data_IF_424102351487
#
_entry.id   IF_424102351487
#
_cell.length_a   1.000
_cell.length_b   1.000
_cell.length_c   1.000
_cell.angle_alpha   90.00
_cell.angle_beta   90.00
_cell.angle_gamma   90.00
#
_symmetry.space_group_name_H-M   'P 1'
#
loop_
_entity.id
_entity.type
_entity.pdbx_description
1 polymer ?
#
# COMPACT_ATOMS: atom_id res chain seq x y z
N UNK A 1 15.94 -46.06 -24.87
CA UNK A 1 15.93 -45.63 -23.55
C UNK A 1 16.45 -44.07 -24.10
N UNK A 2 15.29 -43.45 -24.12
CA UNK A 2 15.86 -41.24 -24.38
C UNK A 2 15.01 -40.69 -23.12
N UNK A 3 15.76 -39.88 -22.59
CA UNK A 3 15.53 -39.17 -21.90
C UNK A 3 14.14 -38.09 -22.14
N UNK A 4 13.31 -37.88 -22.35
CA UNK A 4 12.69 -36.78 -22.35
C UNK A 4 12.57 -35.91 -21.31
N UNK A 5 13.49 -34.69 -21.38
CA UNK A 5 13.91 -33.85 -20.45
C UNK A 5 12.91 -33.01 -21.20
N UNK A 6 11.73 -33.00 -20.38
CA UNK A 6 10.63 -32.22 -19.97
C UNK A 6 10.73 -30.17 -19.45
N UNK A 7 11.59 -29.61 -20.18
CA UNK A 7 12.21 -28.53 -19.72
C UNK A 7 10.84 -27.61 -19.18
N UNK A 8 10.27 -27.30 -17.91
CA UNK A 8 9.43 -26.72 -17.50
C UNK A 8 9.56 -25.27 -17.64
N UNK A 9 8.29 -24.56 -18.45
CA UNK A 9 8.73 -23.32 -18.70
C UNK A 9 8.98 -22.19 -17.43
N UNK A 10 10.13 -21.25 -17.41
CA UNK A 10 10.20 -20.25 -16.61
C UNK A 10 8.51 -19.73 -16.46
N UNK A 11 7.43 -19.98 -16.06
CA UNK A 11 6.07 -18.77 -15.48
C UNK A 11 6.64 -18.07 -14.39
N UNK A 12 7.28 -17.04 -15.06
CA UNK A 12 8.10 -16.06 -13.68
C UNK A 12 7.87 -14.40 -14.45
N UNK A 13 6.83 -14.21 -15.54
CA UNK A 13 6.62 -13.00 -15.87
C UNK A 13 5.65 -12.26 -16.41
N UNK A 14 4.34 -12.31 -15.58
CA UNK A 14 3.02 -11.70 -16.21
C UNK A 14 2.39 -11.68 -14.63
N UNK A 15 2.59 -11.40 -13.03
CA UNK A 15 2.44 -10.06 -12.04
C UNK A 15 3.71 -9.68 -12.20
N UNK A 16 2.97 -8.03 -12.58
CA UNK A 16 3.56 -6.88 -12.75
C UNK A 16 3.43 -6.15 -11.12
N UNK A 17 4.23 -7.24 -9.67
CA UNK A 17 4.42 -6.88 -8.78
C UNK A 17 5.81 -6.25 -8.70
N UNK A 18 5.73 -4.86 -9.05
CA UNK A 18 7.00 -3.86 -9.23
C UNK A 18 6.96 -4.50 -7.10
N UNK A 19 8.21 -4.69 -7.14
CA UNK A 19 9.04 -4.49 -5.53
C UNK A 19 9.46 -3.39 -6.00
N UNK A 20 8.72 -2.42 -5.58
CA UNK A 20 9.19 -0.98 -5.34
C UNK A 20 10.37 -0.76 -4.30
N UNK A 21 11.57 -0.83 -4.72
CA UNK A 21 12.53 -0.74 -4.01
C UNK A 21 12.74 1.02 -3.52
N UNK A 22 11.86 1.76 -3.54
CA UNK A 22 11.85 2.67 -3.21
C UNK A 22 11.45 3.14 -1.74
N UNK A 23 12.79 4.14 -1.37
CA UNK A 23 12.48 3.98 0.14
C UNK A 23 11.37 4.47 0.97
N UNK A 24 10.98 3.41 1.83
CA UNK A 24 9.12 3.68 2.48
C UNK A 24 9.73 4.71 3.20
N UNK A 25 8.38 5.74 2.69
CA UNK A 25 8.32 6.68 4.08
C UNK A 25 8.53 6.69 5.24
N UNK A 26 9.39 7.97 6.16
CA UNK A 26 9.17 7.31 7.62
C UNK A 26 7.96 7.37 8.11
N UNK A 27 6.76 7.51 8.28
CA UNK A 27 5.64 7.34 8.96
C UNK A 27 5.12 5.73 8.59
N UNK A 28 5.39 5.25 7.09
CA UNK A 28 4.92 3.73 7.13
C UNK A 28 6.25 2.81 7.73
N UNK A 29 7.39 2.97 7.59
CA UNK A 29 8.13 2.58 8.25
C UNK A 29 8.23 2.39 9.81
N UNK A 30 7.33 3.71 10.36
CA UNK A 30 7.11 3.33 11.59
C UNK A 30 5.79 3.08 12.35
N UNK A 31 5.26 2.51 11.38
CA UNK A 31 3.68 1.82 11.33
C UNK A 31 4.27 0.70 11.72
N UNK A 32 5.33 -0.11 10.43
CA UNK A 32 5.52 -1.25 10.25
C UNK A 32 6.67 -2.35 11.88
N UNK A 33 7.61 -1.12 12.17
CA UNK A 33 8.22 -1.40 13.03
C UNK A 33 7.11 -1.56 14.79
N UNK A 34 6.30 -0.23 15.00
CA UNK A 34 5.19 -0.76 15.63
C UNK A 34 4.54 -1.68 15.89
N UNK A 35 3.68 -2.01 14.91
CA UNK A 35 2.91 -3.19 14.59
C UNK A 35 4.36 -4.27 14.76
N UNK A 36 5.38 -5.06 14.41
CA UNK A 36 6.27 -5.86 14.62
C UNK A 36 6.38 -5.86 15.42
N UNK A 37 6.75 -4.79 17.00
CA UNK A 37 7.42 -4.95 17.84
C UNK A 37 6.05 -4.70 19.34
N UNK A 38 4.85 -4.72 18.85
CA UNK A 38 3.34 -5.57 19.26
C UNK A 38 3.74 -6.68 19.93
N UNK A 39 3.25 -7.25 21.39
CA UNK A 39 2.82 -8.09 21.94
C UNK A 39 1.52 -8.97 21.73
N UNK A 40 1.13 -7.63 21.94
CA UNK A 40 -0.30 -8.07 22.40
C UNK A 40 -1.54 -7.65 21.27
N UNK A 41 -2.38 -8.60 20.79
CA UNK A 41 -3.42 -7.62 19.73
C UNK A 41 -4.43 -6.12 20.42
N UNK A 42 -4.25 -6.04 21.27
CA UNK A 42 -4.20 -4.96 22.22
C UNK A 42 -3.50 -3.78 22.00
N UNK A 43 -2.01 -3.83 21.67
CA UNK A 43 -1.22 -2.93 22.03
C UNK A 43 -1.30 -2.73 19.84
N UNK A 44 -0.81 -3.79 19.17
CA UNK A 44 -1.32 -3.82 17.73
C UNK A 44 -2.99 -2.56 17.05
N UNK A 45 -3.87 -3.02 18.14
CA UNK A 45 -5.05 -2.40 17.81
C UNK A 45 -4.94 -0.52 18.49
N UNK A 46 -3.81 -0.53 19.37
CA UNK A 46 -3.77 0.86 19.73
C UNK A 46 -2.60 1.12 18.54
N UNK A 47 -1.85 0.72 18.28
CA UNK A 47 -1.09 1.06 17.10
C UNK A 47 -1.74 1.55 15.90
N UNK A 48 -2.43 0.54 15.05
CA UNK A 48 -3.32 0.96 14.19
C UNK A 48 -4.65 1.93 14.70
N UNK A 49 -4.82 2.44 15.55
CA UNK A 49 -6.04 3.18 15.88
C UNK A 49 -5.80 4.38 16.33
N UNK A 50 -4.00 4.48 16.41
CA UNK A 50 -3.29 6.12 16.30
C UNK A 50 -2.86 6.26 14.66
N UNK A 51 -2.81 5.74 13.75
CA UNK A 51 -2.26 5.61 12.60
C UNK A 51 -3.60 6.11 11.56
N UNK A 52 -4.57 5.66 12.09
CA UNK A 52 -5.83 5.52 11.74
C UNK A 52 -6.42 7.34 11.82
N UNK A 53 -6.44 7.66 12.84
CA UNK A 53 -6.49 8.81 13.08
C UNK A 53 -5.56 9.60 12.57
N UNK A 54 -4.41 9.80 12.29
CA UNK A 54 -2.85 10.13 11.43
C UNK A 54 -3.56 10.51 9.66
N UNK A 55 -3.91 9.09 9.87
CA UNK A 55 -4.53 9.17 7.97
C UNK A 55 -5.60 10.05 7.56
N UNK A 56 -6.69 9.95 8.69
CA UNK A 56 -7.76 10.69 8.24
C UNK A 56 -7.51 12.17 8.54
N UNK A 57 -6.42 12.52 9.10
CA UNK A 57 -5.79 14.01 9.40
C UNK A 57 -5.16 14.50 7.79
N UNK A 58 -4.62 13.64 7.40
CA UNK A 58 -3.73 13.80 6.30
C UNK A 58 -4.84 14.31 5.26
N UNK A 59 -5.58 13.38 5.12
CA UNK A 59 -6.03 13.07 4.08
C UNK A 59 -7.02 14.40 3.64
N UNK A 60 -7.42 14.95 5.02
CA UNK A 60 -8.08 16.05 4.73
C UNK A 60 -7.09 17.37 4.37
N UNK A 61 -5.93 17.41 4.34
CA UNK A 61 -4.97 18.25 4.06
C UNK A 61 -4.88 18.70 2.58
N UNK A 62 -5.61 19.77 2.40
CA UNK A 62 -5.23 20.28 0.48
C UNK A 62 -3.95 20.14 0.06
N UNK A 63 -3.07 19.93 0.51
CA UNK A 63 -1.87 19.86 0.12
C UNK A 63 -1.06 18.64 0.10
N UNK A 64 -1.46 17.70 -0.88
CA UNK A 64 -0.56 16.40 -0.50
C UNK A 64 -0.61 16.52 -1.84
N UNK A 65 1.17 15.46 -1.59
CA UNK A 65 1.50 15.39 -3.76
C UNK A 65 0.98 13.77 -4.38
N UNK A 66 0.92 13.72 -5.22
CA UNK A 66 0.71 12.82 -5.34
C UNK A 66 1.47 11.22 -5.06
N UNK A 67 2.69 11.60 -4.55
CA UNK A 67 3.24 10.37 -3.91
C UNK A 67 2.67 10.28 -2.57
N UNK A 68 2.87 11.37 -1.70
CA UNK A 68 2.39 11.46 -0.55
C UNK A 68 0.80 10.92 0.08
N UNK A 69 0.33 11.54 -1.06
CA UNK A 69 -1.45 10.49 -1.35
C UNK A 69 -1.05 8.84 -1.22
N UNK A 70 -0.33 8.55 -2.31
CA UNK A 70 -0.09 6.89 -2.91
C UNK A 70 0.47 6.66 -1.40
N UNK A 71 1.23 6.98 -0.60
CA UNK A 71 1.96 6.26 0.60
C UNK A 71 0.52 6.52 1.53
N UNK A 72 0.27 7.47 1.96
CA UNK A 72 -1.13 7.30 3.02
C UNK A 72 -1.99 6.24 2.42
N UNK A 73 -2.32 6.10 1.10
CA UNK A 73 -3.51 5.19 0.81
C UNK A 73 -2.96 3.50 1.12
N UNK A 74 -1.32 3.20 0.44
CA UNK A 74 -1.00 1.87 0.79
C UNK A 74 -0.98 1.46 2.60
N UNK A 75 -0.81 2.77 3.47
CA UNK A 75 -0.88 2.41 4.88
C UNK A 75 -2.44 2.52 5.31
N UNK A 76 -3.62 2.73 4.46
CA UNK A 76 -5.12 2.79 4.88
C UNK A 76 -4.89 1.32 4.49
N UNK A 77 -4.76 1.16 3.17
CA UNK A 77 -4.60 -1.09 2.96
C UNK A 77 -4.78 -1.40 3.77
N UNK A 78 -2.88 -1.31 4.86
CA UNK A 78 -2.70 -2.09 5.42
C UNK A 78 -3.07 -2.27 6.97
N UNK A 79 -4.13 -1.08 7.24
CA UNK A 79 -4.67 -0.85 8.46
C UNK A 79 -5.50 -1.78 8.07
N UNK A 80 -6.92 -1.59 7.14
CA UNK A 80 -7.46 -2.75 6.89
C UNK A 80 -7.78 -3.86 6.22
N UNK A 81 -6.80 -4.51 5.94
CA UNK A 81 -6.20 -5.84 6.18
C UNK A 81 -5.70 -6.34 7.60
N UNK A 82 -5.44 -5.69 8.55
CA UNK A 82 -4.87 -5.90 10.02
C UNK A 82 -6.87 -5.94 10.42
N UNK A 83 -7.99 -6.16 10.11
CA UNK A 83 -8.91 -5.58 10.36
C UNK A 83 -9.76 -4.60 10.92
N UNK A 84 -8.74 -3.39 10.40
CA UNK A 84 -9.61 -2.14 11.17
C UNK A 84 -10.02 -1.37 9.61
N UNK A 85 -11.91 -0.40 10.77
CA UNK A 85 -12.56 0.24 9.74
C UNK A 85 -11.45 1.52 8.94
N UNK A 86 -11.46 1.30 8.04
CA UNK A 86 -10.48 2.70 7.21
C UNK A 86 -11.57 3.37 6.38
N UNK A 87 -13.23 2.74 6.35
CA UNK A 87 -13.88 3.41 5.16
C UNK A 87 -13.92 4.69 4.69
N UNK A 88 -13.45 5.83 5.83
CA UNK A 88 -13.56 7.07 5.71
C UNK A 88 -12.38 7.79 3.95
N UNK A 89 -11.16 6.59 4.26
CA UNK A 89 -10.22 6.74 2.83
C UNK A 89 -10.74 6.48 1.43
N UNK A 90 -11.99 5.11 1.70
CA UNK A 90 -12.34 4.66 0.39
C UNK A 90 -12.55 5.63 -0.91
N UNK A 91 -13.16 6.88 -0.68
CA UNK A 91 -13.51 7.91 -1.36
C UNK A 91 -12.07 8.51 -2.63
N UNK A 92 -11.03 9.19 -1.49
CA UNK A 92 -9.84 8.77 -1.70
C UNK A 92 -9.20 8.00 -2.74
N UNK A 93 -9.20 6.63 -2.31
CA UNK A 93 -8.65 5.84 -3.09
C UNK A 93 -9.24 5.54 -4.71
N UNK A 94 -10.40 5.57 -4.90
CA UNK A 94 -10.91 5.85 -5.76
C UNK A 94 -10.25 6.95 -6.47
N UNK A 95 -10.37 7.98 -6.31
CA UNK A 95 -10.25 9.38 -6.72
C UNK A 95 -8.82 9.06 -7.55
N UNK A 96 -7.93 8.22 -6.12
CA UNK A 96 -6.66 8.63 -6.78
C UNK A 96 -6.23 7.57 -8.10
N UNK A 97 -6.77 6.43 -8.16
CA UNK A 97 -6.59 5.49 -8.93
C UNK A 97 -7.38 5.89 -10.20
N UNK A 98 -8.31 6.72 -10.38
CA UNK A 98 -8.72 7.29 -11.57
C UNK A 98 -7.26 8.25 -12.20
N UNK A 99 -7.41 9.37 -11.35
CA UNK A 99 -6.39 10.17 -11.61
C UNK A 99 -4.98 8.96 -12.04
N UNK A 100 -4.13 8.70 -11.68
CA UNK A 100 -3.25 7.60 -12.19
C UNK A 100 -3.47 7.22 -13.02
N UNK A 101 -4.49 6.44 -13.87
CA UNK A 101 -4.97 5.91 -15.05
C UNK A 101 -4.90 6.73 -15.70
N UNK A 102 -5.37 8.28 -15.18
CA UNK A 102 -5.30 9.19 -16.93
C UNK A 102 -3.85 9.39 -17.32
N UNK A 103 -3.37 9.66 -15.98
CA UNK A 103 -1.50 9.92 -16.13
C UNK A 103 -1.24 9.22 -17.05
N UNK A 104 -0.86 7.81 -16.69
CA UNK A 104 -0.51 6.29 -17.48
C UNK A 104 -0.90 6.69 -19.01
N UNK A 105 -1.99 7.30 -19.49
CA UNK A 105 -2.82 7.10 -20.74
C UNK A 105 -1.93 8.28 -21.63
N UNK A 106 -1.97 9.29 -20.81
CA UNK A 106 -0.97 10.55 -21.66
C UNK A 106 0.24 10.12 -22.06
N UNK A 107 1.09 9.33 -21.88
CA UNK A 107 2.45 8.68 -21.19
C UNK A 107 2.52 7.87 -23.29
N UNK A 108 1.36 7.72 -23.83
CA UNK A 108 1.32 7.74 -25.05
C UNK A 108 1.93 8.09 -26.23
N UNK A 109 3.79 7.98 -26.30
CA UNK A 109 4.62 8.34 -27.46
C UNK A 109 5.18 7.06 -27.35
#
# INVERSE_FOLDING_TARGET
>A
MGEFSIGLPEIGHHLGFVVVHGQRSKGFQALLHGIAAAKTKHEEDKIVRKELVSLKDHLRSSKLTAKQIRELLIRLIYCEMLGHDASFGYINAIKYAEQSALLDKKTGM
#
